data_IF_474548610814
#
_entry.id   IF_474548610814
#
_cell.length_a   1.000
_cell.length_b   1.000
_cell.length_c   1.000
_cell.angle_alpha   90.00
_cell.angle_beta   90.00
_cell.angle_gamma   90.00
#
_symmetry.space_group_name_H-M   'P 1'
#
loop_
_entity.id
_entity.type
_entity.pdbx_description
1 polymer ?
#
# COMPACT_ATOMS: atom_id res chain seq x y z
N UNK A 1 7.96 10.44 4.19
CA UNK A 1 7.85 9.57 3.06
C UNK A 1 7.74 7.97 3.78
N UNK A 2 8.04 7.17 4.46
CA UNK A 2 7.83 6.19 5.41
C UNK A 2 6.58 5.94 5.29
N UNK A 3 5.86 6.75 6.40
CA UNK A 3 4.68 6.60 6.25
C UNK A 3 3.79 6.44 5.19
N UNK A 4 3.75 7.33 4.12
CA UNK A 4 3.21 7.16 2.83
C UNK A 4 3.52 6.03 2.17
N UNK A 5 4.61 5.83 1.98
CA UNK A 5 4.99 4.19 1.77
C UNK A 5 3.82 3.06 2.57
N UNK A 6 4.36 2.98 3.82
CA UNK A 6 3.03 2.34 4.94
C UNK A 6 1.58 2.25 5.01
N UNK A 7 1.34 3.57 4.39
CA UNK A 7 -0.52 4.15 4.69
C UNK A 7 -0.62 3.21 3.22
N UNK A 8 0.10 3.37 2.14
CA UNK A 8 -0.12 2.83 0.73
C UNK A 8 -0.32 1.49 1.19
N UNK A 9 0.90 0.70 1.22
CA UNK A 9 1.10 -0.72 1.67
C UNK A 9 -0.17 -1.39 2.12
N UNK A 10 -0.66 -0.86 3.29
CA UNK A 10 -2.25 -0.80 4.39
C UNK A 10 -3.53 -0.98 3.52
N UNK A 11 -3.19 0.82 2.93
CA UNK A 11 -4.68 0.58 1.83
C UNK A 11 -4.74 -0.36 0.79
N UNK A 12 -3.78 -0.93 0.29
CA UNK A 12 -3.89 -1.83 -0.95
C UNK A 12 -4.17 -2.97 -0.36
N UNK A 13 -3.77 -3.93 0.66
CA UNK A 13 -3.86 -5.04 1.68
C UNK A 13 -5.63 -4.58 1.82
N UNK A 14 -5.87 -4.12 2.58
CA UNK A 14 -7.39 -3.62 2.97
C UNK A 14 -8.07 -3.69 0.93
N UNK A 15 -7.94 -3.45 0.60
CA UNK A 15 -8.60 -2.89 -0.86
C UNK A 15 -8.69 -4.61 -1.46
N UNK A 16 -7.38 -5.78 -1.53
CA UNK A 16 -7.19 -6.46 -2.23
C UNK A 16 -8.01 -7.65 -1.26
N UNK A 17 -7.73 -8.05 0.09
CA UNK A 17 -8.07 -8.66 0.81
C UNK A 17 -9.02 -9.03 0.41
N UNK A 18 -9.28 -10.81 -0.03
CA UNK A 18 -10.98 -11.76 0.41
C UNK A 18 -11.12 -12.06 1.88
N UNK A 19 -12.00 -13.16 1.94
CA UNK A 19 -12.89 -13.50 3.24
C UNK A 19 -11.63 -14.54 3.76
N UNK A 20 -10.79 -15.23 3.18
CA UNK A 20 -10.07 -15.83 4.10
C UNK A 20 -8.30 -15.01 4.18
N UNK A 21 -8.33 -14.17 3.86
CA UNK A 21 -7.10 -13.04 3.32
C UNK A 21 -5.65 -13.87 2.83
N UNK A 22 -5.97 -14.75 2.33
CA UNK A 22 -5.29 -15.49 1.60
C UNK A 22 -4.17 -14.53 0.26
N UNK A 23 -5.24 -14.24 -0.16
CA UNK A 23 -4.71 -13.42 -1.63
C UNK A 23 -3.99 -12.57 -1.34
N UNK A 24 -3.37 -11.81 -0.11
CA UNK A 24 -2.83 -10.88 0.19
C UNK A 24 -0.98 -11.40 0.54
N UNK A 25 -1.44 -13.04 1.04
CA UNK A 25 0.13 -13.23 1.55
C UNK A 25 0.97 -13.46 0.10
N UNK A 26 2.66 -13.81 0.47
CA UNK A 26 3.38 -13.91 -0.45
C UNK A 26 2.86 -15.93 -0.97
N UNK A 27 3.30 -15.99 -2.25
CA UNK A 27 3.06 -17.57 -2.48
C UNK A 27 3.08 -18.67 -1.82
N UNK A 28 4.44 -18.98 -0.95
CA UNK A 28 4.59 -19.72 0.07
C UNK A 28 3.60 -20.08 1.36
N UNK A 29 3.66 -18.63 1.77
CA UNK A 29 2.56 -18.72 2.67
C UNK A 29 1.41 -19.01 2.38
N UNK A 30 0.40 -18.25 0.89
CA UNK A 30 -0.83 -18.43 0.53
C UNK A 30 -0.88 -20.11 0.29
N UNK A 31 -0.02 -20.79 -0.19
CA UNK A 31 -0.13 -22.33 -0.53
C UNK A 31 -0.15 -23.14 0.82
N UNK A 32 0.28 -22.89 1.74
CA UNK A 32 0.54 -22.99 3.08
C UNK A 32 -1.05 -23.08 3.75
N UNK A 33 -0.92 -22.00 3.72
CA UNK A 33 -2.68 -21.62 4.47
C UNK A 33 -3.68 -22.49 3.57
N UNK A 34 -3.69 -22.40 2.81
CA UNK A 34 -4.96 -23.21 1.96
C UNK A 34 -4.58 -24.44 2.16
N UNK A 35 -3.16 -24.83 2.15
CA UNK A 35 -3.38 -26.81 2.49
C UNK A 35 -3.89 -26.74 3.78
N UNK A 36 -3.16 -25.92 5.11
CA UNK A 36 -3.53 -26.14 6.17
C UNK A 36 -5.26 -26.39 6.20
N UNK A 37 -5.65 -25.10 5.72
CA UNK A 37 -6.95 -25.25 5.77
C UNK A 37 -8.30 -25.96 5.14
N UNK A 38 -7.90 -26.68 4.00
CA UNK A 38 -8.15 -27.91 3.43
C UNK A 38 -8.27 -29.05 4.71
N UNK A 39 -7.14 -29.03 5.38
CA UNK A 39 -7.15 -30.42 5.63
C UNK A 39 -7.25 -30.25 7.43
N UNK A 40 -7.40 -28.94 7.85
CA UNK A 40 -7.59 -28.29 9.49
C UNK A 40 -6.89 -29.05 10.19
N UNK A 41 -5.76 -29.44 10.22
CA UNK A 41 -4.58 -30.65 10.88
C UNK A 41 -3.35 -29.74 11.35
N UNK A 42 -2.91 -29.91 12.07
CA UNK A 42 -1.66 -29.38 12.81
C UNK A 42 -1.68 -27.72 13.37
N UNK A 43 -0.91 -26.69 13.61
CA UNK A 43 -0.40 -25.31 13.81
C UNK A 43 -0.96 -24.59 12.92
N UNK A 44 -1.61 -23.69 12.64
CA UNK A 44 -2.00 -22.59 11.86
C UNK A 44 -0.54 -21.75 11.26
N UNK A 45 0.20 -22.32 9.77
CA UNK A 45 1.34 -21.73 9.43
C UNK A 45 1.20 -20.33 9.54
N UNK A 46 2.40 -19.81 9.67
CA UNK A 46 2.82 -18.58 9.45
C UNK A 46 2.27 -17.53 8.21
N UNK A 47 1.98 -16.84 8.29
CA UNK A 47 1.39 -15.75 7.53
C UNK A 47 2.55 -14.62 7.00
N UNK A 48 3.00 -14.59 6.27
CA UNK A 48 3.58 -13.29 5.26
C UNK A 48 2.98 -12.83 4.12
N UNK A 49 3.28 -11.34 3.99
CA UNK A 49 2.42 -10.73 3.32
C UNK A 49 3.42 -10.29 2.14
N UNK A 50 2.79 -10.74 0.67
CA UNK A 50 3.29 -10.28 -0.69
C UNK A 50 4.29 -8.99 -0.19
N UNK A 51 4.96 -8.78 -1.35
CA UNK A 51 5.83 -7.47 -1.44
C UNK A 51 4.97 -6.68 -1.61
N UNK A 52 5.51 -5.54 -1.88
CA UNK A 52 4.58 -3.84 -1.90
C UNK A 52 4.15 -4.19 -3.51
N UNK A 53 5.09 -4.66 -4.68
CA UNK A 53 5.32 -4.30 -6.02
C UNK A 53 4.31 -5.55 -6.39
N UNK A 54 4.08 -6.67 -5.70
CA UNK A 54 3.30 -7.74 -5.69
C UNK A 54 2.05 -7.77 -5.10
N UNK A 55 1.99 -6.89 -4.16
CA UNK A 55 0.52 -6.31 -3.99
C UNK A 55 0.04 -4.99 -4.66
N UNK A 56 0.78 -4.10 -5.25
CA UNK A 56 0.58 -3.28 -6.30
C UNK A 56 -0.03 -3.63 -7.79
N UNK A 57 0.34 -4.88 -8.19
CA UNK A 57 -0.06 -5.38 -9.37
C UNK A 57 -1.55 -6.29 -8.66
N UNK A 58 -1.07 -6.74 -7.55
CA UNK A 58 -2.86 -7.65 -7.17
C UNK A 58 -3.76 -6.65 -7.33
N UNK A 59 -3.40 -5.58 -6.66
CA UNK A 59 -4.20 -4.15 -6.51
C UNK A 59 -4.87 -3.18 -8.13
N UNK A 60 -4.00 -3.36 -9.00
CA UNK A 60 -4.74 -2.93 -10.39
C UNK A 60 -5.05 -3.92 -11.29
N UNK A 61 -4.72 -5.27 -11.18
CA UNK A 61 -5.96 -6.72 -11.46
C UNK A 61 -7.00 -6.51 -11.28
N UNK A 62 -7.17 -6.01 -9.78
CA UNK A 62 -8.39 -6.36 -8.89
C UNK A 62 -9.08 -5.16 -9.59
N UNK A 63 -8.96 -4.05 -9.46
CA UNK A 63 -9.74 -2.64 -9.65
C UNK A 63 -9.04 -2.00 -11.37
N UNK A 64 -9.05 -2.84 -12.24
CA UNK A 64 -8.65 -2.18 -13.62
C UNK A 64 -9.34 -0.94 -14.01
N UNK A 65 -10.45 -0.32 -13.43
CA UNK A 65 -11.02 0.95 -13.80
C UNK A 65 -10.30 2.09 -12.72
N UNK A 66 -9.56 1.33 -11.63
CA UNK A 66 -8.61 2.70 -11.08
C UNK A 66 -7.42 2.94 -12.10
N UNK A 67 -7.91 4.26 -13.17
CA UNK A 67 -7.16 4.66 -13.98
C UNK A 67 -5.63 5.40 -13.35
N UNK A 68 -4.50 4.10 -12.59
CA UNK A 68 -3.30 4.77 -12.08
C UNK A 68 -2.43 4.90 -13.72
N UNK A 69 -2.27 6.32 -13.81
CA UNK A 69 -1.17 6.44 -14.98
C UNK A 69 0.53 6.10 -14.94
N UNK A 70 1.01 5.92 -16.06
CA UNK A 70 2.34 5.71 -15.93
C UNK A 70 2.98 6.49 -15.38
N UNK A 71 3.19 7.48 -15.31
CA UNK A 71 4.05 8.22 -14.30
C UNK A 71 3.52 8.52 -12.64
N UNK A 72 2.07 8.15 -12.65
CA UNK A 72 2.09 7.55 -11.08
C UNK A 72 2.05 6.23 -10.61
N UNK A 73 2.50 5.92 -11.38
CA UNK A 73 3.17 4.53 -11.44
C UNK A 73 4.77 4.34 -11.05
N UNK A 74 5.39 5.15 -11.69
CA UNK A 74 6.78 5.42 -11.75
C UNK A 74 7.10 6.00 -10.74
N UNK A 75 5.93 6.98 -9.96
CA UNK A 75 6.58 7.42 -8.63
C UNK A 75 6.46 6.71 -7.31
N UNK A 76 5.44 6.05 -7.82
CA UNK A 76 5.36 4.73 -6.29
C UNK A 76 6.23 3.55 -6.55
N UNK A 77 6.87 3.60 -7.56
CA UNK A 77 7.81 2.74 -7.58
C UNK A 77 9.28 3.29 -7.53
N UNK A 78 9.20 4.32 -7.84
CA UNK A 78 10.10 5.12 -6.78
C UNK A 78 10.35 5.55 -5.12
N UNK A 79 9.18 5.88 -4.87
CA UNK A 79 9.15 5.37 -3.37
C UNK A 79 9.72 4.28 -2.75
N UNK A 80 9.18 3.09 -3.13
CA UNK A 80 9.12 1.93 -2.68
C UNK A 80 11.08 1.81 -2.99
N UNK A 81 11.09 1.42 -4.16
CA UNK A 81 12.82 1.51 -4.71
C UNK A 81 13.68 2.02 -3.78
N UNK A 82 13.61 3.37 -4.11
CA UNK A 82 14.55 4.44 -3.61
C UNK A 82 14.67 5.11 -2.40
N UNK A 83 13.41 5.44 -2.28
CA UNK A 83 12.97 5.61 -1.04
C UNK A 83 12.83 4.94 0.69
N UNK A 84 11.98 3.81 0.26
CA UNK A 84 11.80 3.05 1.25
C UNK A 84 13.09 2.22 1.64
N UNK A 85 13.46 1.57 0.54
CA UNK A 85 14.31 0.18 0.39
C UNK A 85 15.77 1.16 1.05
N UNK A 86 16.08 2.41 0.93
CA UNK A 86 17.80 3.00 0.83
C UNK A 86 17.05 3.22 2.51
N UNK A 87 16.24 3.80 2.87
CA UNK A 87 15.82 3.85 4.73
C UNK A 87 15.94 2.97 5.43
N UNK A 88 15.15 1.69 5.29
CA UNK A 88 15.30 0.40 5.38
C UNK A 88 16.78 -0.43 5.94
N UNK A 89 17.47 -0.13 4.69
CA UNK A 89 18.59 -0.69 4.49
C UNK A 89 19.60 -0.65 4.88
N UNK A 90 19.60 0.85 5.73
CA UNK A 90 20.71 1.80 5.82
C UNK A 90 22.35 1.25 5.41
N UNK A 91 22.18 0.98 4.30
CA UNK A 91 23.56 0.67 3.40
C UNK A 91 24.66 2.22 3.73
N UNK A 92 25.23 2.28 3.37
CA UNK A 92 26.76 3.49 3.85
C UNK A 92 26.96 3.89 2.38
N UNK A 93 26.18 4.35 1.96
CA UNK A 93 26.37 4.75 0.44
C UNK A 93 25.69 6.42 0.58
N UNK A 94 26.69 7.10 -0.02
CA UNK A 94 26.46 8.35 -0.43
C UNK A 94 25.13 8.21 -0.87
N UNK A 95 24.22 8.94 -0.34
CA UNK A 95 22.82 9.31 -1.21
C UNK A 95 22.40 10.48 -1.13
N UNK A 96 21.98 11.28 -2.60
CA UNK A 96 20.96 12.23 -2.02
C UNK A 96 19.81 12.28 -2.40
N UNK A 97 18.58 13.00 -1.91
CA UNK A 97 17.17 13.33 -2.46
C UNK A 97 17.46 14.96 -2.62
N UNK A 98 16.63 14.33 -4.39
CA UNK A 98 15.83 15.26 -4.79
C UNK A 98 14.41 15.74 -4.07
N UNK A 99 14.63 17.13 -2.97
CA UNK A 99 13.85 17.29 -2.65
C UNK A 99 12.56 17.98 -3.02
N UNK A 100 12.41 18.47 -4.57
CA UNK A 100 11.52 19.20 -5.20
C UNK A 100 10.72 18.00 -5.68
N UNK A 101 10.89 16.85 -5.95
CA UNK A 101 9.81 15.50 -6.67
C UNK A 101 9.44 14.97 -5.44
N UNK A 102 9.34 15.11 -3.93
CA UNK A 102 8.91 14.30 -2.60
C UNK A 102 7.34 14.88 -2.82
N UNK A 103 6.99 16.50 -3.15
CA UNK A 103 5.71 16.18 -2.63
C UNK A 103 4.71 15.84 -3.70
N UNK A 104 5.42 15.44 -5.20
CA UNK A 104 4.74 14.88 -6.31
C UNK A 104 4.52 13.46 -6.45
N UNK A 105 5.22 13.07 -5.34
CA UNK A 105 5.75 11.46 -5.42
C UNK A 105 4.55 10.79 -4.45
N UNK A 106 4.81 11.97 -2.82
CA UNK A 106 3.84 11.70 -2.15
C UNK A 106 2.52 11.71 -2.51
N UNK A 107 1.97 13.08 -3.07
CA UNK A 107 0.92 13.03 -3.39
C UNK A 107 0.15 11.84 -4.10
N UNK A 108 1.36 11.30 -5.03
CA UNK A 108 0.85 10.37 -5.96
C UNK A 108 0.35 8.97 -5.28
N UNK A 109 0.88 8.90 -4.51
CA UNK A 109 0.58 7.64 -2.82
C UNK A 109 -0.21 8.19 -2.70
N UNK A 110 -0.53 9.01 -1.93
CA UNK A 110 -1.96 9.56 -1.11
C UNK A 110 -3.11 9.93 -1.83
N UNK A 111 -3.19 9.74 -3.15
CA UNK A 111 -3.89 9.37 -4.42
C UNK A 111 -4.12 8.03 -4.27
N UNK A 112 -3.67 7.19 -4.55
CA UNK A 112 -3.66 5.78 -4.34
C UNK A 112 -4.17 5.03 -3.28
N UNK A 113 -3.80 5.76 -1.96
CA UNK A 113 -4.60 5.41 -0.79
C UNK A 113 -6.17 5.72 -1.06
N UNK A 114 -6.09 6.76 -0.93
CA UNK A 114 -7.85 7.37 -1.24
C UNK A 114 -8.22 6.19 -2.28
N UNK A 115 -7.69 6.41 -3.54
CA UNK A 115 -8.52 5.48 -4.20
C UNK A 115 -9.11 4.49 -3.79
N UNK A 116 -8.05 3.51 -2.60
CA UNK A 116 -7.82 2.08 -2.53
C UNK A 116 -8.66 2.07 -1.36
N UNK A 117 -9.02 3.17 -0.60
CA UNK A 117 -10.08 3.40 0.78
C UNK A 117 -11.53 3.81 0.28
N UNK A 118 -11.24 4.26 -0.67
CA UNK A 118 -12.95 4.29 -1.42
C UNK A 118 -13.47 3.02 -1.80
N UNK A 119 -12.70 1.70 -2.04
CA UNK A 119 -13.32 0.76 -2.73
C UNK A 119 -14.31 0.30 -2.09
N UNK A 120 -15.26 -0.56 -2.41
CA UNK A 120 -16.37 -0.74 -1.78
C UNK A 120 -16.35 -1.80 -0.70
N UNK A 121 -15.23 -2.35 -1.16
CA UNK A 121 -15.58 -3.29 0.09
C UNK A 121 -14.36 -3.17 1.23
N UNK A 122 -13.73 -2.09 1.16
CA UNK A 122 -13.06 -1.36 2.15
C UNK A 122 -14.15 -0.42 3.12
N UNK A 123 -14.99 0.11 2.19
CA UNK A 123 -15.74 1.00 2.72
C UNK A 123 -17.04 0.59 3.76
N UNK A 124 -17.57 -0.83 3.42
CA UNK A 124 -18.58 -1.24 3.87
C UNK A 124 -17.89 -1.75 5.62
N UNK A 125 -16.66 -1.21 5.61
CA UNK A 125 -15.77 -2.23 6.88
C UNK A 125 -15.66 -0.58 7.96
N UNK A 126 -15.83 0.33 7.45
CA UNK A 126 -15.17 1.57 7.88
C UNK A 126 -16.57 2.13 8.64
N UNK A 127 -16.71 2.64 9.74
CA UNK A 127 -17.75 3.58 10.63
C UNK A 127 -17.62 4.85 10.01
N UNK A 128 -18.73 5.50 10.25
CA UNK A 128 -18.64 7.17 9.58
C UNK A 128 -17.58 7.91 10.27
N UNK A 129 -17.48 7.59 11.36
CA UNK A 129 -16.12 7.93 11.99
C UNK A 129 -14.92 8.20 11.67
N UNK A 130 -14.72 6.65 10.92
CA UNK A 130 -13.26 6.23 10.74
C UNK A 130 -13.44 6.64 9.07
N UNK A 131 -14.32 7.05 8.06
CA UNK A 131 -14.38 7.62 7.24
C UNK A 131 -13.60 9.71 7.31
N UNK A 132 -14.44 9.46 8.20
CA UNK A 132 -14.30 11.19 8.61
C UNK A 132 -12.56 11.32 9.06
N UNK A 133 -12.12 10.60 9.76
CA UNK A 133 -10.61 10.50 9.89
C UNK A 133 -9.80 10.60 9.34
N UNK A 134 -10.44 9.38 8.01
CA UNK A 134 -9.49 8.98 6.91
C UNK A 134 -9.72 10.47 5.61
N UNK A 135 -10.79 11.07 5.82
CA UNK A 135 -11.26 12.70 4.89
C UNK A 135 -10.13 13.50 5.59
N UNK A 136 -10.34 13.92 6.79
CA UNK A 136 -9.43 14.98 8.04
C UNK A 136 -7.81 14.66 7.28
N UNK A 137 -7.33 13.24 7.65
CA UNK A 137 -6.09 13.36 7.99
C UNK A 137 -5.79 13.80 5.97
N UNK A 138 -6.08 12.36 4.88
CA UNK A 138 -5.79 12.96 3.55
C UNK A 138 -5.69 14.53 3.55
N UNK A 139 -7.15 15.47 4.04
CA UNK A 139 -6.77 16.82 3.82
C UNK A 139 -5.47 17.12 4.51
N UNK A 140 -5.10 17.30 5.46
CA UNK A 140 -4.48 17.71 6.33
C UNK A 140 -2.77 17.69 5.89
N UNK A 141 -2.65 16.10 5.53
CA UNK A 141 -1.32 15.52 4.76
C UNK A 141 -1.19 16.32 3.36
N UNK A 142 -2.42 16.36 2.60
CA UNK A 142 -1.89 17.42 1.06
C UNK A 142 -1.38 18.63 1.62
N UNK A 143 -2.48 19.47 2.67
CA UNK A 143 -2.32 20.95 2.78
C UNK A 143 -0.70 21.18 2.95
N UNK A 144 0.18 20.18 3.86
CA UNK A 144 1.45 20.05 4.23
C UNK A 144 2.46 19.54 3.12
N UNK A 145 2.29 19.51 2.39
CA UNK A 145 2.87 18.81 0.78
C UNK A 145 2.97 20.25 0.44
N UNK A 146 1.98 21.03 0.04
CA UNK A 146 2.34 22.29 -0.61
C UNK A 146 3.18 23.81 0.33
N UNK A 147 3.09 23.07 1.24
CA UNK A 147 3.86 24.24 2.45
C UNK A 147 5.65 23.94 2.19
N UNK A 148 6.10 23.16 1.85
CA UNK A 148 7.47 22.38 1.04
C UNK A 148 7.78 23.23 -0.18
N UNK A 149 8.29 24.55 -0.16
CA UNK A 149 8.84 25.00 -1.14
C UNK A 149 10.56 24.83 -0.98
#
# INVERSE_FOLDING_TARGET
MLAAHDALQGAMVCAVQNTSCTNILNKQSEKETLDWLDKLEGDEPAQYLADFLTLLKKYRKKYPSSAITADQLNDIRKLHNQFRNNFAHFTPKGWSIEIAMLPKIIGNALNLVEMAMHQHQVTIHLSGNMKRRLAKNLTVTRAGLTDVK
#
